data_IF_088065788719
#
_entry.id   IF_088065788719
#
_cell.length_a   1.000
_cell.length_b   1.000
_cell.length_c   1.000
_cell.angle_alpha   90.00
_cell.angle_beta   90.00
_cell.angle_gamma   90.00
#
_symmetry.space_group_name_H-M   'P 1'
#
loop_
_entity.id
_entity.type
_entity.pdbx_description
1 polymer ?
#
# COMPACT_ATOMS: atom_id res chain seq x y z
N UNK A 1 -4.60 12.12 22.84
CA UNK A 1 -2.98 11.25 22.29
C UNK A 1 -2.73 12.18 21.29
N UNK A 2 -1.67 12.28 21.20
CA UNK A 2 -1.03 13.18 19.88
C UNK A 2 -0.42 12.50 19.22
N UNK A 3 -1.41 12.21 18.05
CA UNK A 3 -0.74 11.41 17.07
C UNK A 3 0.92 11.91 16.13
N UNK A 4 1.49 11.05 16.30
CA UNK A 4 2.96 11.46 16.20
C UNK A 4 2.84 11.38 14.65
N UNK A 5 2.94 12.76 13.49
CA UNK A 5 3.32 12.71 12.73
C UNK A 5 4.23 11.63 12.30
N UNK A 6 4.56 10.88 11.14
CA UNK A 6 5.40 9.94 10.49
C UNK A 6 5.65 11.22 9.50
N UNK A 7 7.08 11.67 9.43
CA UNK A 7 7.71 11.99 8.18
C UNK A 7 7.93 10.43 7.37
N UNK A 8 7.34 10.68 6.15
CA UNK A 8 7.60 9.64 5.08
C UNK A 8 8.77 9.30 4.76
N UNK A 9 9.84 10.19 4.92
CA UNK A 9 11.22 9.82 4.64
C UNK A 9 12.06 8.17 5.36
N UNK A 10 11.13 8.10 6.26
CA UNK A 10 11.56 6.74 6.26
C UNK A 10 10.67 5.55 5.84
N UNK A 11 10.11 6.26 5.12
CA UNK A 11 9.36 4.27 4.33
C UNK A 11 9.86 4.14 3.28
N UNK A 12 9.88 2.49 2.77
CA UNK A 12 10.30 1.90 2.17
C UNK A 12 9.63 1.39 1.04
N UNK A 13 9.85 1.19 0.05
CA UNK A 13 9.16 0.24 -0.96
C UNK A 13 9.06 -1.15 -0.98
N UNK A 14 7.96 -1.95 -0.54
CA UNK A 14 7.71 -3.36 -1.47
C UNK A 14 7.24 -3.14 -2.78
N UNK A 15 7.81 -3.85 -3.82
CA UNK A 15 7.19 -3.41 -4.85
C UNK A 15 7.34 -2.21 -5.66
N UNK A 16 8.20 -1.59 -5.79
CA UNK A 16 8.71 0.31 -5.94
C UNK A 16 8.35 0.09 -7.65
N UNK A 17 7.10 1.11 -7.48
CA UNK A 17 6.49 1.53 -8.92
C UNK A 17 7.55 1.77 -9.91
N UNK A 18 6.99 1.74 -11.51
CA UNK A 18 8.30 2.59 -12.50
C UNK A 18 8.17 4.48 -12.32
N UNK A 19 6.81 4.93 -11.51
CA UNK A 19 6.30 6.13 -11.64
C UNK A 19 6.14 6.54 -10.06
N UNK A 20 6.51 7.04 -9.05
CA UNK A 20 6.02 7.84 -8.20
C UNK A 20 7.04 8.78 -7.79
N UNK A 21 6.17 10.24 -7.05
CA UNK A 21 6.61 11.11 -6.21
C UNK A 21 6.71 11.64 -4.85
N UNK A 22 7.32 11.88 -4.44
CA UNK A 22 7.11 12.33 -2.87
C UNK A 22 7.12 13.48 -2.57
N UNK A 23 6.43 14.46 -2.11
CA UNK A 23 6.79 16.27 -1.76
C UNK A 23 5.60 16.48 -1.00
N UNK A 24 6.26 17.19 -0.04
CA UNK A 24 5.35 18.23 0.68
C UNK A 24 4.15 17.12 1.13
N UNK A 25 4.88 16.08 2.15
CA UNK A 25 4.15 14.68 3.02
C UNK A 25 3.10 14.15 1.93
N UNK A 26 3.05 14.41 0.65
CA UNK A 26 2.19 13.58 -0.49
C UNK A 26 2.49 12.83 -1.14
N UNK A 27 2.38 11.35 -1.14
CA UNK A 27 2.79 10.29 -2.11
C UNK A 27 2.14 10.54 -2.89
N UNK A 28 2.73 10.50 -4.61
CA UNK A 28 1.88 10.60 -5.66
C UNK A 28 2.39 9.30 -6.50
N UNK A 29 1.62 8.24 -7.00
CA UNK A 29 2.04 6.80 -7.09
C UNK A 29 0.91 7.02 -8.84
N UNK A 30 1.93 6.29 -9.42
CA UNK A 30 1.13 5.36 -10.71
C UNK A 30 1.37 3.98 -11.06
N UNK A 31 0.53 3.16 -10.51
CA UNK A 31 0.80 1.44 -10.72
C UNK A 31 1.17 1.34 -11.55
N UNK A 32 2.17 -0.10 -11.89
CA UNK A 32 2.50 -0.30 -12.94
C UNK A 32 1.27 -1.51 -13.12
N UNK A 33 1.71 -1.84 -14.30
CA UNK A 33 1.07 -3.10 -15.16
C UNK A 33 0.05 -4.08 -14.37
N UNK A 34 -0.40 -4.86 -14.35
CA UNK A 34 -0.93 -6.27 -13.99
C UNK A 34 -0.53 -6.40 -12.64
N UNK A 35 -0.62 -5.52 -11.54
CA UNK A 35 -0.13 -5.60 -10.10
C UNK A 35 -1.61 -6.02 -9.35
N UNK A 36 -0.91 -6.55 -8.18
CA UNK A 36 -1.93 -7.36 -7.47
C UNK A 36 -1.59 -7.64 -6.25
N UNK A 37 -2.43 -8.13 -4.81
CA UNK A 37 -2.04 -8.51 -3.85
C UNK A 37 -3.41 -10.00 -3.48
N UNK A 38 -3.37 -11.23 -3.54
CA UNK A 38 -4.75 -11.78 -3.44
C UNK A 38 -3.88 -13.53 -3.58
N UNK A 39 -4.30 -14.58 -2.48
CA UNK A 39 -3.91 -15.62 -1.61
C UNK A 39 -4.62 -16.79 -1.83
N UNK A 40 -5.01 -17.22 -2.91
CA UNK A 40 -5.34 -18.26 -3.14
C UNK A 40 -7.05 -18.85 -3.46
N UNK A 41 -7.46 -18.08 -2.33
CA UNK A 41 -9.29 -17.95 -1.90
C UNK A 41 -9.79 -17.97 -3.54
N UNK A 42 -11.00 -19.29 -3.71
CA UNK A 42 -11.39 -19.14 -5.02
C UNK A 42 -10.79 -19.06 -6.00
N UNK A 43 -9.71 -18.62 -6.81
CA UNK A 43 -8.98 -18.24 -8.02
C UNK A 43 -7.99 -19.48 -7.63
N UNK A 44 -7.12 -19.65 -7.05
CA UNK A 44 -6.63 -20.58 -6.56
C UNK A 44 -4.73 -20.22 -7.35
N UNK A 45 -4.81 -19.00 -7.47
CA UNK A 45 -2.87 -18.05 -7.73
C UNK A 45 -2.85 -17.22 -6.28
N UNK A 46 -1.76 -17.12 -6.10
CA UNK A 46 -1.05 -16.12 -5.32
C UNK A 46 -0.50 -14.85 -6.58
N UNK A 47 -0.45 -13.99 -6.42
CA UNK A 47 -0.11 -12.39 -6.86
C UNK A 47 0.34 -11.50 -5.04
N UNK A 48 1.81 -10.94 -5.35
CA UNK A 48 2.25 -10.26 -4.42
C UNK A 48 2.67 -9.26 -5.05
N UNK A 49 2.28 -8.58 -5.51
CA UNK A 49 2.88 -7.61 -6.51
C UNK A 49 2.56 -6.50 -6.70
N UNK A 50 1.88 -5.55 -5.77
CA UNK A 50 1.34 -4.64 -5.40
C UNK A 50 2.11 -3.51 -4.85
N UNK A 51 1.80 -2.80 -5.06
CA UNK A 51 2.71 -1.41 -4.80
C UNK A 51 2.44 -1.06 -2.77
N UNK A 52 3.24 -1.03 -1.93
CA UNK A 52 2.89 -0.62 -0.64
C UNK A 52 4.63 0.56 -0.31
N UNK A 53 4.29 1.37 -0.19
CA UNK A 53 5.14 2.43 0.80
C UNK A 53 4.52 2.38 2.16
N UNK A 54 5.66 1.77 2.81
CA UNK A 54 5.59 1.53 4.57
C UNK A 54 6.71 1.66 4.72
N UNK A 55 6.55 1.44 6.46
CA UNK A 55 7.22 1.46 7.46
C UNK A 55 7.60 0.72 8.64
N UNK A 56 8.31 0.13 8.79
CA UNK A 56 8.54 -1.37 9.62
C UNK A 56 8.08 -0.97 11.43
N UNK A 57 7.21 -1.16 11.72
CA UNK A 57 6.35 -1.12 12.92
C UNK A 57 6.32 -2.05 14.24
N UNK A 58 6.83 -1.94 15.23
CA UNK A 58 6.91 -2.92 16.20
C UNK A 58 6.02 -3.01 17.21
N UNK A 59 5.60 -1.59 17.68
CA UNK A 59 4.33 -1.67 19.18
C UNK A 59 2.91 -1.06 18.45
N UNK A 60 2.17 -1.06 19.49
CA UNK A 60 0.99 -0.52 18.86
C UNK A 60 1.14 0.70 18.00
N UNK A 61 -0.04 0.58 17.07
CA UNK A 61 -0.22 1.82 16.08
C UNK A 61 -1.45 2.18 15.87
N UNK A 62 -1.62 3.59 15.20
CA UNK A 62 -2.91 4.09 14.51
C UNK A 62 -2.58 4.52 13.01
N UNK A 63 -2.36 4.17 12.23
CA UNK A 63 -2.58 4.86 11.13
C UNK A 63 -3.76 5.14 10.48
N UNK A 64 -3.80 6.85 9.70
CA UNK A 64 -4.76 7.07 9.40
C UNK A 64 -3.67 7.33 7.69
N UNK A 65 -4.90 7.69 6.56
CA UNK A 65 -4.37 8.04 5.42
C UNK A 65 -5.64 8.93 4.72
N UNK A 66 -5.36 10.45 3.69
CA UNK A 66 -5.97 10.50 3.13
C UNK A 66 -5.92 9.67 1.75
N UNK A 67 -6.60 9.07 0.82
CA UNK A 67 -6.62 8.24 -0.36
C UNK A 67 -7.65 9.00 -1.53
N UNK A 68 -6.86 9.71 -2.11
CA UNK A 68 -7.27 10.44 -3.65
C UNK A 68 -6.84 9.52 -4.64
N UNK A 69 -7.37 8.69 -5.92
CA UNK A 69 -7.15 7.76 -6.93
C UNK A 69 -8.52 8.16 -7.67
N UNK A 70 -7.72 8.28 -8.83
CA UNK A 70 -8.60 8.02 -10.27
C UNK A 70 -9.56 6.55 -10.62
N UNK A 71 -10.47 6.00 -9.85
CA UNK A 71 -10.84 4.43 -10.34
C UNK A 71 -11.62 4.09 -11.69
N UNK A 72 -10.41 4.60 -12.28
CA UNK A 72 -11.15 4.24 -13.93
C UNK A 72 -11.76 2.86 -14.93
N UNK A 73 -10.77 1.57 -14.23
CA UNK A 73 -10.78 0.36 -14.25
C UNK A 73 -11.27 -0.94 -13.40
N UNK A 74 -12.12 -1.69 -13.85
CA UNK A 74 -12.00 -2.90 -13.11
C UNK A 74 -10.96 -3.03 -12.36
N UNK A 75 -11.21 -3.58 -11.15
CA UNK A 75 -9.94 -3.68 -9.77
C UNK A 75 -8.64 -2.85 -10.14
N UNK A 76 -9.30 -1.85 -10.15
CA UNK A 76 -8.26 -0.34 -9.85
C UNK A 76 -8.54 -0.64 -8.05
N UNK A 77 -6.97 -0.24 -7.37
CA UNK A 77 -7.55 -0.49 -5.83
C UNK A 77 -6.29 0.52 -5.53
N UNK A 78 -6.69 1.12 -4.27
CA UNK A 78 -6.36 1.94 -3.63
C UNK A 78 -6.54 2.09 -2.20
N UNK A 79 -5.51 2.12 -1.18
CA UNK A 79 -6.11 1.59 0.61
C UNK A 79 -4.75 2.10 1.63
N UNK A 80 -4.75 1.42 2.79
CA UNK A 80 -3.83 0.68 3.69
C UNK A 80 -3.10 -0.76 3.74
N UNK A 81 -2.38 -0.91 3.87
CA UNK A 81 -1.95 -2.40 3.93
C UNK A 81 -1.37 -2.61 5.25
N UNK A 82 -1.51 -3.93 6.11
CA UNK A 82 -0.79 -4.11 6.99
C UNK A 82 -0.07 -5.56 6.33
N UNK A 83 1.15 -5.75 6.04
CA UNK A 83 2.09 -6.85 5.88
C UNK A 83 3.11 -7.31 6.85
N UNK A 84 2.89 -8.55 7.06
CA UNK A 84 3.80 -8.80 8.00
C UNK A 84 4.24 -10.31 7.26
N UNK A 85 4.19 -10.89 6.24
CA UNK A 85 4.92 -11.55 5.07
C UNK A 85 4.01 -11.94 3.76
N UNK A 86 3.99 -12.55 2.69
CA UNK A 86 3.49 -12.74 1.17
C UNK A 86 2.33 -13.39 1.62
N UNK A 87 2.02 -14.27 3.07
CA UNK A 87 0.87 -14.94 3.27
C UNK A 87 0.10 -14.20 4.42
N UNK A 88 0.34 -13.55 5.23
CA UNK A 88 -0.18 -12.77 6.06
C UNK A 88 -0.14 -11.48 5.77
N UNK A 89 -0.98 -10.89 5.44
CA UNK A 89 -1.39 -9.52 5.18
C UNK A 89 -2.98 -9.14 4.99
N UNK A 90 -3.36 -7.94 5.34
CA UNK A 90 -4.14 -7.10 4.88
C UNK A 90 -4.48 -6.04 4.60
N UNK A 91 -5.27 -5.65 3.27
CA UNK A 91 -5.59 -4.71 2.21
C UNK A 91 -6.84 -4.09 2.58
N UNK A 92 -7.24 -2.42 2.58
CA UNK A 92 -8.11 -2.48 2.92
C UNK A 92 -8.24 -0.72 2.32
N UNK A 93 -9.54 -0.56 1.46
CA UNK A 93 -9.64 0.79 0.59
C UNK A 93 -10.93 0.89 -0.51
N UNK A 94 -10.64 1.28 -1.58
CA UNK A 94 -11.76 1.25 -2.44
C UNK A 94 -10.82 0.07 -3.27
#
# INVERSE_FOLDING_TARGET
MESAKGTFSNFSWLNEPSEWSLSNDVLTVKTDNKTDFWQETWYNFSVNTGHVYGLEIKEDFTMEVCVEAEFTTLYDQAGLMIYVDEKHWLKAGI
#
